data_IF_225198142831
#
_entry.id   IF_225198142831
#
_cell.length_a   1.000
_cell.length_b   1.000
_cell.length_c   1.000
_cell.angle_alpha   90.00
_cell.angle_beta   90.00
_cell.angle_gamma   90.00
#
_symmetry.space_group_name_H-M   'P 1'
#
loop_
_entity.id
_entity.type
_entity.pdbx_description
1 polymer ?
#
# COMPACT_ATOMS: atom_id res chain seq x y z
N UNK A 1 5.90 -14.84 -17.10
CA UNK A 1 5.61 -13.30 -17.56
C UNK A 1 6.34 -12.53 -17.66
N UNK A 2 7.52 -11.96 -18.34
CA UNK A 2 7.95 -10.32 -18.13
C UNK A 2 7.27 -9.44 -18.48
N UNK A 3 7.05 -8.70 -17.33
CA UNK A 3 6.45 -6.85 -17.74
C UNK A 3 8.05 -5.79 -17.41
N UNK A 4 7.63 -5.02 -17.93
CA UNK A 4 9.18 -4.03 -17.96
C UNK A 4 8.95 -3.81 -16.76
N UNK A 5 9.84 -2.65 -16.28
CA UNK A 5 9.44 -1.58 -14.93
C UNK A 5 8.21 -0.84 -15.35
N UNK A 6 7.94 0.21 -16.34
CA UNK A 6 6.67 0.82 -16.54
C UNK A 6 5.61 0.16 -16.59
N UNK A 7 5.09 -0.98 -17.41
CA UNK A 7 4.26 -1.88 -16.36
C UNK A 7 4.08 -2.00 -15.89
N UNK A 8 5.05 -2.61 -14.73
CA UNK A 8 4.65 -2.65 -13.46
C UNK A 8 4.70 -1.56 -12.76
N UNK A 9 4.74 -0.44 -12.96
CA UNK A 9 4.78 0.62 -12.23
C UNK A 9 3.22 0.94 -12.23
N UNK A 10 2.75 0.87 -13.26
CA UNK A 10 1.49 1.43 -13.64
C UNK A 10 0.41 -0.05 -13.27
N UNK A 11 0.85 -0.93 -12.98
CA UNK A 11 0.20 -2.41 -12.48
C UNK A 11 -0.94 -1.87 -11.01
N UNK A 12 0.88 -1.95 -10.17
CA UNK A 12 1.20 -1.36 -8.93
C UNK A 12 0.38 -0.46 -8.45
N UNK A 13 0.13 1.15 -9.52
CA UNK A 13 -0.20 2.33 -9.21
C UNK A 13 -2.06 2.03 -9.36
N UNK A 14 -2.19 1.37 -10.24
CA UNK A 14 -3.70 0.84 -10.46
C UNK A 14 -4.06 -0.15 -9.62
N UNK A 15 -3.53 -0.84 -8.69
CA UNK A 15 -3.97 -1.75 -7.66
C UNK A 15 -3.78 -1.25 -6.22
N UNK A 16 -3.13 0.11 -5.95
CA UNK A 16 -3.14 0.85 -4.90
C UNK A 16 -4.50 2.03 -5.31
N UNK A 17 -4.87 1.69 -6.51
CA UNK A 17 -5.68 3.10 -6.17
C UNK A 17 -6.90 2.32 -5.72
N UNK A 18 -7.24 1.20 -6.30
CA UNK A 18 -8.12 0.39 -5.75
C UNK A 18 -8.32 -0.32 -4.58
N UNK A 19 -7.36 -0.27 -3.29
CA UNK A 19 -7.22 0.06 -1.78
C UNK A 19 -8.41 0.95 -1.81
N UNK A 20 -8.99 -0.01 -0.17
CA UNK A 20 -9.97 0.92 0.71
C UNK A 20 -9.25 2.89 0.95
N UNK A 21 -9.91 3.56 1.66
CA UNK A 21 -9.21 5.08 1.38
C UNK A 21 -8.62 4.50 2.47
N UNK A 22 -8.36 4.10 3.90
CA UNK A 22 -7.43 4.36 4.87
C UNK A 22 -6.54 3.50 4.61
N UNK A 23 -6.74 2.31 3.99
CA UNK A 23 -5.58 1.24 4.41
C UNK A 23 -4.74 1.82 2.92
N UNK A 24 -5.29 2.55 1.99
CA UNK A 24 -4.50 3.33 0.49
C UNK A 24 -3.51 4.47 1.58
N UNK A 25 -4.39 5.16 2.08
CA UNK A 25 -3.56 6.67 2.85
C UNK A 25 -2.34 6.26 4.21
N UNK A 26 -2.56 4.41 4.62
CA UNK A 26 -1.41 3.91 4.68
C UNK A 26 -0.23 3.88 4.48
N UNK A 27 -0.64 3.05 3.05
CA UNK A 27 0.27 2.06 2.53
C UNK A 27 1.08 3.86 1.94
N UNK A 28 0.00 4.53 1.00
CA UNK A 28 0.85 6.06 0.38
C UNK A 28 2.07 6.47 1.37
N UNK A 29 1.58 6.75 2.85
CA UNK A 29 2.73 7.56 3.86
C UNK A 29 4.03 6.70 4.19
N UNK A 30 3.50 5.12 4.12
CA UNK A 30 5.00 4.24 4.00
C UNK A 30 5.54 4.26 3.25
N UNK A 31 5.32 4.19 1.83
CA UNK A 31 5.91 4.01 0.71
C UNK A 31 6.19 5.41 -0.28
N UNK A 32 5.42 6.19 -0.33
CA UNK A 32 5.39 7.32 -1.04
C UNK A 32 6.63 8.41 -0.33
N UNK A 33 5.89 8.57 1.07
CA UNK A 33 6.17 9.40 1.87
C UNK A 33 7.26 8.83 2.53
N UNK A 34 7.59 7.96 2.68
CA UNK A 34 8.67 6.93 3.68
C UNK A 34 8.55 7.22 5.15
N UNK A 35 7.69 7.54 5.65
CA UNK A 35 7.18 7.65 7.07
C UNK A 35 6.87 6.37 7.54
N UNK A 36 8.21 6.63 9.12
CA UNK A 36 7.81 4.74 9.89
C UNK A 36 6.33 4.82 10.42
N UNK A 37 6.10 3.38 10.59
CA UNK A 37 5.50 3.15 11.46
C UNK A 37 4.84 3.67 12.82
N UNK A 38 5.41 4.29 12.80
CA UNK A 38 5.36 5.00 14.17
C UNK A 38 5.02 6.85 14.01
N UNK A 39 5.65 7.02 13.12
CA UNK A 39 5.08 8.31 12.41
C UNK A 39 4.01 8.20 11.45
N UNK A 40 3.72 7.23 11.04
CA UNK A 40 2.01 7.11 10.53
C UNK A 40 1.19 7.29 11.62
N UNK A 41 1.31 6.43 12.48
CA UNK A 41 0.36 5.93 13.48
C UNK A 41 -0.16 7.48 14.21
N UNK A 42 1.55 8.23 14.71
CA UNK A 42 1.03 9.58 14.90
C UNK A 42 0.55 10.25 14.03
N UNK A 43 -0.03 10.48 12.70
CA UNK A 43 -0.39 11.27 12.35
C UNK A 43 -1.67 11.02 12.33
N UNK A 44 -1.89 9.70 11.82
CA UNK A 44 -3.57 9.43 11.51
C UNK A 44 -3.97 9.32 13.18
N UNK A 45 -3.20 8.79 13.90
CA UNK A 45 -4.29 8.80 15.10
C UNK A 45 -4.82 7.68 15.16
N UNK A 46 -3.62 6.49 15.23
CA UNK A 46 -4.01 4.88 15.37
C UNK A 46 -2.98 4.43 15.79
N UNK A 47 -2.90 3.28 16.61
CA UNK A 47 -1.87 2.54 17.22
C UNK A 47 -1.06 2.11 15.94
N UNK A 48 0.29 1.87 16.05
CA UNK A 48 1.43 1.05 15.13
C UNK A 48 0.24 -0.03 15.10
N UNK A 49 0.05 -0.80 15.52
CA UNK A 49 -0.42 -2.36 15.39
C UNK A 49 -1.34 -2.20 13.96
N UNK A 50 -2.08 -1.20 14.06
CA UNK A 50 -3.25 -0.81 13.04
C UNK A 50 -1.97 -0.68 12.08
N UNK A 51 -1.18 0.34 12.14
CA UNK A 51 -0.55 0.55 10.98
C UNK A 51 -0.14 -0.54 10.12
N UNK A 52 0.40 -1.63 10.68
CA UNK A 52 0.79 -3.04 10.46
C UNK A 52 -0.14 -3.86 9.72
N UNK A 53 -0.89 -3.34 10.44
CA UNK A 53 -2.28 -4.61 9.72
C UNK A 53 -2.73 -3.94 8.59
N UNK A 54 -2.56 -2.77 8.48
CA UNK A 54 -3.26 -1.62 7.05
C UNK A 54 -2.22 -2.27 6.20
N UNK A 55 -0.93 -2.05 6.17
CA UNK A 55 -0.09 -2.17 5.36
C UNK A 55 0.29 -3.97 4.88
N UNK A 56 -0.32 -4.88 5.72
CA UNK A 56 -0.62 -5.95 5.71
C UNK A 56 -1.55 -6.19 4.17
N UNK A 57 -2.98 -5.64 4.41
CA UNK A 57 -3.86 -5.76 3.92
C UNK A 57 -3.57 -5.40 2.68
N UNK A 58 -2.57 -4.18 2.50
CA UNK A 58 -2.34 -3.09 1.12
C UNK A 58 -1.70 -4.59 0.79
N UNK A 59 -0.82 -4.85 0.65
CA UNK A 59 0.38 -5.29 0.11
C UNK A 59 -0.27 -7.10 -0.44
N UNK A 60 -1.17 -7.64 0.33
CA UNK A 60 -2.08 -8.68 0.44
C UNK A 60 -3.43 -8.29 -0.99
N UNK A 61 -3.83 -7.04 -1.15
CA UNK A 61 -4.75 -7.08 -1.62
C UNK A 61 -3.91 -6.28 -3.38
N UNK A 62 -2.70 -5.36 -3.05
CA UNK A 62 -1.87 -5.33 -4.47
C UNK A 62 -1.31 -6.87 -5.00
N UNK A 63 -1.19 -7.89 -4.27
CA UNK A 63 -0.66 -8.75 -4.67
C UNK A 63 -1.95 -9.62 -5.12
N UNK A 64 -2.56 -9.95 -4.77
CA UNK A 64 -3.83 -10.73 -5.42
C UNK A 64 -4.45 -9.57 -6.98
N UNK A 65 -4.24 -8.34 -7.52
CA UNK A 65 -4.52 -7.76 -8.21
C UNK A 65 -3.46 -8.39 -9.17
N UNK A 66 -2.32 -8.17 -8.65
CA UNK A 66 -1.40 -8.68 -9.81
C UNK A 66 -1.23 -9.72 -10.25
N UNK A 67 -1.62 -10.87 -9.70
CA UNK A 67 -1.74 -12.27 -10.11
C UNK A 67 -3.05 -12.79 -10.97
N UNK A 68 -3.91 -11.42 -10.74
CA UNK A 68 -5.67 -12.00 -11.62
C UNK A 68 -5.20 -11.09 -12.95
N UNK A 69 -3.88 -10.63 -13.65
CA UNK A 69 -3.71 -10.21 -14.65
C UNK A 69 -2.94 -11.32 -15.72
#
# INVERSE_FOLDING_TARGET
LQLEADEMMLLVAEAVSQLPDRCREVFRKSREEGLSNAAIADQMRISVKTVEAQITKALRRIRETLLRR
#
